data_IF_324049678012
#
_entry.id   IF_324049678012
#
_cell.length_a   1.000
_cell.length_b   1.000
_cell.length_c   1.000
_cell.angle_alpha   90.00
_cell.angle_beta   90.00
_cell.angle_gamma   90.00
#
_symmetry.space_group_name_H-M   'P 1'
#
loop_
_entity.id
_entity.type
_entity.pdbx_description
1 polymer ?
#
# COMPACT_ATOMS: atom_id res chain seq x y z
N UNK A 1 13.32 -31.16 -9.01
CA UNK A 1 13.44 -29.78 -9.30
C UNK A 1 12.57 -29.26 -8.66
N UNK A 2 13.15 -28.23 -7.60
CA UNK A 2 11.84 -26.62 -7.20
C UNK A 2 10.93 -26.32 -8.62
N UNK A 3 9.96 -26.10 -7.97
CA UNK A 3 8.49 -25.58 -9.37
C UNK A 3 9.29 -24.05 -9.17
N UNK A 4 9.46 -23.53 -10.44
CA UNK A 4 9.78 -22.54 -10.77
C UNK A 4 9.02 -21.71 -11.17
N UNK A 5 8.09 -21.00 -10.35
CA UNK A 5 6.84 -19.76 -10.40
C UNK A 5 7.30 -17.86 -11.13
N UNK A 6 6.36 -17.94 -11.89
CA UNK A 6 6.87 -16.62 -12.73
C UNK A 6 6.22 -15.52 -11.90
N UNK A 7 4.51 -15.46 -11.29
CA UNK A 7 4.29 -14.43 -10.52
C UNK A 7 3.72 -15.13 -9.17
N UNK A 8 4.07 -14.47 -8.10
CA UNK A 8 3.76 -14.21 -6.50
C UNK A 8 2.74 -13.12 -6.40
N UNK A 9 1.91 -13.76 -5.80
CA UNK A 9 0.39 -13.24 -6.03
C UNK A 9 0.46 -12.77 -4.43
N UNK A 10 1.03 -11.69 -3.51
CA UNK A 10 0.75 -11.54 -2.14
C UNK A 10 -0.04 -10.81 -1.30
N UNK A 11 -0.90 -11.18 -0.74
CA UNK A 11 -1.77 -10.44 0.14
C UNK A 11 -1.62 -10.53 1.83
N UNK A 12 -2.07 -9.70 2.50
CA UNK A 12 -2.08 -9.28 4.26
C UNK A 12 -3.33 -9.65 4.56
N UNK A 13 -3.40 -10.99 5.49
CA UNK A 13 -4.90 -10.63 6.08
C UNK A 13 -4.63 -10.51 7.91
N UNK A 14 -5.77 -9.30 7.88
CA UNK A 14 -5.68 -9.47 9.49
C UNK A 14 -6.65 -8.83 9.88
N UNK A 15 -7.79 -9.76 10.54
CA UNK A 15 -8.58 -9.77 11.03
C UNK A 15 -10.02 -9.78 10.17
N UNK A 16 -9.85 -10.15 8.74
CA UNK A 16 -10.23 -10.21 7.37
C UNK A 16 -10.77 -11.36 6.94
N UNK A 17 -10.62 -12.41 7.16
CA UNK A 17 -10.96 -14.11 6.57
C UNK A 17 -11.85 -14.23 5.28
N UNK A 18 -13.12 -12.89 5.66
CA UNK A 18 -14.22 -13.01 4.81
C UNK A 18 -13.42 -12.80 3.41
N UNK A 19 -13.01 -11.47 3.47
CA UNK A 19 -12.39 -10.54 2.50
C UNK A 19 -11.66 -11.27 1.72
N UNK A 20 -10.17 -11.70 2.20
CA UNK A 20 -9.26 -12.43 1.88
C UNK A 20 -9.88 -13.96 1.15
N UNK A 21 -10.80 -14.63 1.56
CA UNK A 21 -11.63 -15.44 1.21
C UNK A 21 -11.88 -15.34 -0.46
N UNK A 22 -12.71 -13.89 -0.42
CA UNK A 22 -13.41 -13.88 -1.56
C UNK A 22 -12.18 -12.98 -2.77
N UNK A 23 -11.30 -12.47 -1.68
CA UNK A 23 -10.11 -12.12 -3.04
C UNK A 23 -9.25 -13.60 -4.01
N UNK A 24 -9.32 -14.24 -3.00
CA UNK A 24 -8.35 -15.80 -3.35
C UNK A 24 -9.44 -16.19 -4.29
N UNK A 25 -10.54 -16.06 -4.24
CA UNK A 25 -12.23 -16.80 -4.94
C UNK A 25 -11.70 -16.38 -7.00
N UNK A 26 -10.80 -15.31 -6.32
CA UNK A 26 -11.07 -14.28 -7.80
C UNK A 26 -9.75 -14.55 -8.56
N UNK A 27 -8.61 -14.99 -7.84
CA UNK A 27 -7.10 -15.43 -8.17
C UNK A 27 -6.79 -16.37 -9.24
N UNK A 28 -6.04 -16.07 -10.49
CA UNK A 28 -5.69 -17.57 -10.90
C UNK A 28 -5.33 -18.45 -10.22
N UNK A 29 -6.14 -19.55 -9.87
CA UNK A 29 -5.05 -20.64 -8.72
C UNK A 29 -5.34 -21.81 -9.63
N UNK A 30 -5.63 -21.86 -10.84
CA UNK A 30 -5.23 -23.03 -12.15
C UNK A 30 -4.09 -23.35 -12.71
N UNK A 31 -3.35 -21.51 -12.89
CA UNK A 31 -2.10 -21.94 -13.30
C UNK A 31 -0.59 -22.56 -12.24
N UNK A 32 0.01 -23.38 -12.63
CA UNK A 32 1.43 -24.02 -11.86
C UNK A 32 2.21 -22.69 -11.96
N UNK A 33 2.43 -22.06 -12.89
CA UNK A 33 3.34 -20.88 -12.62
C UNK A 33 2.84 -19.60 -12.05
N UNK A 34 1.85 -19.86 -11.13
CA UNK A 34 1.87 -18.38 -9.95
C UNK A 34 1.48 -19.19 -8.57
N UNK A 35 2.07 -18.54 -7.70
CA UNK A 35 1.79 -19.61 -6.29
C UNK A 35 1.38 -17.53 -5.80
N UNK A 36 0.08 -18.16 -4.72
CA UNK A 36 -0.58 -17.32 -4.01
C UNK A 36 0.14 -17.52 -2.33
N UNK A 37 0.54 -16.35 -2.07
CA UNK A 37 1.01 -15.98 -0.49
C UNK A 37 0.19 -15.21 0.43
N UNK A 38 -0.67 -15.84 1.51
CA UNK A 38 -1.47 -15.00 2.32
C UNK A 38 -0.30 -14.61 3.53
N UNK A 39 -0.27 -13.90 3.96
CA UNK A 39 0.50 -13.36 4.94
C UNK A 39 -0.64 -12.64 6.22
N UNK A 40 -0.77 -13.57 6.92
CA UNK A 40 -1.73 -13.95 8.39
C UNK A 40 -1.09 -12.91 8.93
N UNK A 41 -1.36 -11.53 9.55
CA UNK A 41 -0.87 -10.52 10.06
C UNK A 41 -1.20 -10.56 11.97
N UNK A 42 -1.26 -11.38 12.64
CA UNK A 42 -1.75 -11.80 13.72
C UNK A 42 -3.00 -11.35 14.07
N UNK A 43 -3.70 -12.16 13.02
CA UNK A 43 -5.37 -12.10 13.04
C UNK A 43 -5.65 -12.60 14.45
N UNK A 44 -6.95 -11.98 15.46
CA UNK A 44 -7.29 -12.32 16.97
C UNK A 44 -7.75 -13.98 16.85
N UNK A 45 -8.50 -14.34 15.46
CA UNK A 45 -8.97 -15.49 15.20
C UNK A 45 -8.57 -16.43 14.50
N UNK A 46 -8.42 -17.53 14.27
CA UNK A 46 -7.81 -18.62 13.57
C UNK A 46 -7.55 -18.33 11.98
N UNK A 47 -7.73 -17.34 11.47
CA UNK A 47 -8.02 -17.22 10.26
C UNK A 47 -7.60 -17.83 9.15
N UNK A 48 -6.37 -17.66 9.95
CA UNK A 48 -5.42 -19.01 9.05
C UNK A 48 -5.18 -20.36 8.89
N UNK A 49 -5.94 -20.90 9.70
CA UNK A 49 -6.92 -22.47 9.74
C UNK A 49 -7.88 -22.39 9.13
N UNK A 50 -8.70 -20.92 8.86
CA UNK A 50 -9.65 -21.52 7.70
C UNK A 50 -9.40 -21.22 6.35
N UNK A 51 -8.27 -19.94 6.00
CA UNK A 51 -7.98 -20.07 5.01
C UNK A 51 -6.79 -21.50 4.62
N UNK A 52 -6.26 -22.02 4.92
CA UNK A 52 -5.52 -23.18 4.84
C UNK A 52 -6.23 -24.22 4.45
N UNK A 53 -7.32 -24.51 5.29
CA UNK A 53 -8.32 -25.72 4.87
C UNK A 53 -9.15 -25.50 3.66
N UNK A 54 -9.45 -24.47 3.53
CA UNK A 54 -10.47 -23.82 2.16
C UNK A 54 -9.53 -24.06 1.38
N UNK A 55 -8.26 -23.63 1.26
CA UNK A 55 -7.00 -23.28 -0.10
C UNK A 55 -6.29 -23.96 0.13
N UNK A 56 -6.44 -25.25 0.39
CA UNK A 56 -4.64 -26.17 0.61
C UNK A 56 -3.74 -25.65 -0.73
N UNK A 57 -3.67 -25.20 -1.89
CA UNK A 57 -2.94 -24.25 -3.09
C UNK A 57 -2.26 -23.20 -2.28
N UNK A 58 -2.94 -22.79 -1.85
CA UNK A 58 -2.13 -21.01 -1.36
C UNK A 58 -1.05 -21.58 -0.06
N UNK A 59 -0.23 -20.89 0.18
CA UNK A 59 0.64 -20.82 1.20
C UNK A 59 0.47 -19.39 2.00
N UNK A 60 -0.27 -20.17 3.25
CA UNK A 60 -0.43 -19.52 4.34
C UNK A 60 1.39 -18.92 5.33
N UNK A 61 1.63 -17.92 5.73
CA UNK A 61 1.97 -17.55 6.95
C UNK A 61 1.73 -16.54 7.68
N UNK A 62 2.26 -17.22 8.53
CA UNK A 62 1.55 -16.88 10.20
C UNK A 62 2.62 -15.31 10.67
N UNK A 63 2.49 -14.25 11.21
CA UNK A 63 3.09 -13.70 11.87
C UNK A 63 2.43 -13.48 13.17
N UNK A 64 3.85 -13.38 14.46
CA UNK A 64 3.31 -13.70 15.79
C UNK A 64 2.70 -11.97 16.36
N UNK A 65 3.02 -11.13 15.59
CA UNK A 65 2.88 -10.16 15.68
C UNK A 65 2.35 -9.19 14.24
N UNK A 66 1.02 -8.36 14.54
CA UNK A 66 1.04 -6.83 13.43
C UNK A 66 1.76 -6.40 13.27
N UNK A 67 2.83 -6.88 11.86
CA UNK A 67 3.85 -5.99 11.27
C UNK A 67 3.55 -4.87 10.35
N UNK A 68 2.03 -4.49 10.51
CA UNK A 68 1.96 -3.26 9.56
C UNK A 68 1.57 -3.68 7.85
N UNK A 69 1.49 -2.41 7.17
CA UNK A 69 1.24 -3.18 5.82
C UNK A 69 2.51 -3.74 5.06
N UNK A 70 3.90 -2.63 5.32
CA UNK A 70 5.09 -3.15 4.75
C UNK A 70 5.61 -4.64 5.63
N UNK A 71 5.60 -4.31 6.51
CA UNK A 71 5.99 -5.86 7.79
C UNK A 71 5.84 -7.03 6.97
N UNK A 72 4.10 -7.08 6.78
CA UNK A 72 3.24 -7.83 6.50
C UNK A 72 3.69 -8.16 4.83
N UNK A 73 4.04 -7.33 4.37
CA UNK A 73 4.08 -7.57 2.66
C UNK A 73 5.87 -7.90 2.47
N UNK A 74 6.50 -7.28 3.52
CA UNK A 74 8.16 -8.26 3.82
C UNK A 74 7.98 -9.08 3.84
N UNK A 75 7.46 -10.27 4.74
CA UNK A 75 6.95 -11.41 5.11
C UNK A 75 6.67 -12.20 3.92
N UNK A 76 5.48 -11.64 2.98
CA UNK A 76 5.21 -12.54 1.35
C UNK A 76 6.73 -12.48 0.48
N UNK A 77 7.49 -11.56 0.34
CA UNK A 77 8.20 -10.95 -0.56
C UNK A 77 9.36 -12.35 -0.06
N UNK A 78 10.08 -12.30 1.11
CA UNK A 78 10.83 -12.95 1.34
C UNK A 78 10.02 -14.47 1.27
N UNK A 79 9.11 -14.75 1.23
CA UNK A 79 8.88 -16.59 0.94
C UNK A 79 8.60 -16.71 -0.43
N UNK A 80 8.43 -15.57 -1.12
CA UNK A 80 8.01 -15.67 -2.78
C UNK A 80 9.01 -16.17 -3.43
N UNK A 81 8.71 -17.12 -5.02
CA UNK A 81 9.98 -17.29 -5.23
C UNK A 81 9.44 -16.70 -6.22
N UNK A 82 8.09 -16.06 -7.41
CA UNK A 82 8.36 -15.81 -8.58
C UNK A 82 9.16 -14.77 -9.18
N UNK A 83 9.11 -14.50 -10.50
CA UNK A 83 10.14 -13.27 -11.18
C UNK A 83 9.16 -12.01 -10.70
N UNK A 84 8.17 -12.09 -10.92
CA UNK A 84 7.16 -10.99 -10.45
C UNK A 84 6.48 -10.84 -9.51
N UNK A 85 6.43 -10.08 -8.38
CA UNK A 85 5.38 -9.59 -7.41
C UNK A 85 4.44 -9.11 -7.67
N UNK A 86 3.03 -9.69 -7.17
CA UNK A 86 2.00 -8.75 -7.35
C UNK A 86 1.44 -8.76 -5.36
N UNK A 87 1.24 -7.45 -5.25
CA UNK A 87 0.81 -6.72 -4.01
C UNK A 87 -0.11 -6.47 -3.99
N UNK A 88 -1.47 -7.64 -3.66
CA UNK A 88 -2.75 -6.84 -3.52
C UNK A 88 -3.28 -6.93 -1.99
N UNK A 89 -4.17 -5.73 -2.12
CA UNK A 89 -5.11 -5.88 -0.96
C UNK A 89 -6.31 -7.17 -0.75
N UNK A 90 -6.25 -7.41 0.28
CA UNK A 90 -7.27 -8.23 0.79
C UNK A 90 -8.98 -8.23 0.42
N UNK A 91 -9.31 -6.82 0.77
CA UNK A 91 -10.51 -6.03 0.20
C UNK A 91 -10.57 -5.94 -1.22
N UNK A 92 -9.94 -6.47 -2.25
CA UNK A 92 -10.01 -6.25 -3.44
C UNK A 92 -10.65 -7.79 -3.75
N UNK A 93 -11.41 -7.49 -5.38
CA UNK A 93 -11.33 -8.43 -6.36
C UNK A 93 -11.58 -8.39 -7.73
N UNK A 94 -10.89 -9.32 -8.60
CA UNK A 94 -10.56 -9.04 -9.89
C UNK A 94 -11.83 -10.15 -10.49
N UNK A 95 -12.45 -9.59 -11.65
CA UNK A 95 -13.04 -9.74 -12.41
C UNK A 95 -13.17 -10.25 -13.67
N UNK A 96 -13.34 -11.55 -14.47
CA UNK A 96 -13.21 -12.35 -15.14
C UNK A 96 -12.61 -11.68 -16.38
N UNK A 97 -13.11 -10.63 -16.89
CA UNK A 97 -13.04 -10.17 -18.49
C UNK A 97 -11.83 -8.89 -17.95
N UNK A 98 -11.85 -8.40 -17.06
CA UNK A 98 -10.46 -7.52 -16.91
C UNK A 98 -9.29 -7.90 -16.02
N UNK A 99 -8.71 -9.32 -15.29
CA UNK A 99 -8.03 -9.59 -14.77
C UNK A 99 -6.86 -10.30 -14.98
N UNK A 100 -6.50 -10.56 -16.82
CA UNK A 100 -5.28 -11.02 -17.20
C UNK A 100 -4.26 -10.51 -16.63
N UNK A 101 -3.26 -11.15 -15.67
CA UNK A 101 -2.28 -10.62 -14.66
C UNK A 101 -1.33 -10.74 -16.00
N UNK A 102 -1.31 -11.38 -17.03
CA UNK A 102 -0.29 -11.40 -17.93
C UNK A 102 -0.05 -10.25 -18.74
N UNK A 103 -0.99 -9.42 -18.81
CA UNK A 103 -1.17 -7.86 -19.24
C UNK A 103 -0.21 -7.28 -18.70
N UNK A 104 -0.29 -7.16 -17.09
CA UNK A 104 0.81 -6.09 -16.76
C UNK A 104 2.17 -7.00 -16.47
N UNK A 105 2.36 -8.37 -16.63
CA UNK A 105 3.81 -8.98 -16.95
C UNK A 105 4.51 -8.11 -18.34
N UNK A 106 3.33 -8.47 -19.20
CA UNK A 106 4.08 -7.67 -20.47
C UNK A 106 4.17 -6.01 -20.21
N UNK A 107 3.50 -5.46 -19.56
CA UNK A 107 4.11 -3.70 -19.21
C UNK A 107 4.95 -4.03 -18.19
N UNK A 108 5.69 -4.62 -17.62
CA UNK A 108 6.80 -5.05 -16.92
C UNK A 108 8.24 -5.34 -17.98
N UNK A 109 7.73 -6.30 -18.87
CA UNK A 109 8.39 -6.59 -19.74
C UNK A 109 8.97 -5.25 -21.01
N UNK A 110 7.93 -5.04 -20.99
CA UNK A 110 7.65 -3.66 -22.25
C UNK A 110 9.36 -2.78 -22.80
N UNK A 111 10.06 -2.46 -21.59
CA UNK A 111 11.39 -2.07 -21.00
C UNK A 111 12.23 -2.40 -20.11
N UNK A 112 13.44 -2.76 -20.15
CA UNK A 112 14.19 -2.90 -18.59
C UNK A 112 13.60 -1.60 -17.91
N UNK A 113 13.45 -0.36 -17.72
CA UNK A 113 13.37 0.62 -16.91
C UNK A 113 12.29 0.64 -16.56
N UNK A 114 11.16 -0.10 -16.88
CA UNK A 114 9.91 -0.74 -16.49
C UNK A 114 10.34 -1.39 -15.00
N UNK A 115 9.98 -0.90 -13.70
CA UNK A 115 10.11 -1.33 -12.72
C UNK A 115 8.97 -2.19 -11.89
N UNK A 116 8.22 -1.19 -11.93
CA UNK A 116 6.61 -1.51 -11.25
C UNK A 116 5.63 -0.94 -12.02
N UNK A 117 4.30 -1.48 -11.89
CA UNK A 117 3.03 -1.38 -12.73
C UNK A 117 2.01 -1.66 -12.17
N UNK A 118 0.98 -0.48 -11.75
CA UNK A 118 -0.32 -0.32 -11.27
C UNK A 118 -1.45 -1.08 -12.16
N UNK A 119 -2.29 -1.61 -11.69
CA UNK A 119 -3.67 -1.47 -12.73
C UNK A 119 -4.66 -0.07 -12.40
N UNK A 120 -5.61 -0.57 -13.12
CA UNK A 120 -6.72 0.86 -12.82
C UNK A 120 -7.20 -0.17 -11.39
N UNK A 121 -7.51 1.20 -10.88
CA UNK A 121 -8.58 0.61 -9.34
C UNK A 121 -10.02 1.32 -9.59
N UNK A 122 -10.69 0.55 -9.31
CA UNK A 122 -12.43 1.08 -9.35
C UNK A 122 -13.09 0.45 -7.78
N UNK A 123 -13.55 1.39 -7.30
CA UNK A 123 -14.90 1.23 -6.25
C UNK A 123 -15.51 0.19 -6.61
N UNK A 124 -16.17 -0.50 -5.27
CA UNK A 124 -17.28 -1.21 -5.50
C UNK A 124 -18.57 -1.46 -4.98
N UNK A 125 -18.53 0.14 -5.32
CA UNK A 125 -19.83 0.88 -4.75
C UNK A 125 -20.53 1.56 -5.87
N UNK A 126 -21.52 2.25 -5.87
CA UNK A 126 -21.77 2.58 -7.11
C UNK A 126 -22.06 2.34 -8.49
N UNK A 127 -22.15 2.59 -9.62
CA UNK A 127 -21.40 2.11 -10.70
C UNK A 127 -20.20 1.68 -10.85
N UNK A 128 -19.24 1.56 -9.49
CA UNK A 128 -18.32 1.50 -9.58
C UNK A 128 -16.90 2.70 -9.86
N UNK A 129 -17.22 3.78 -9.60
CA UNK A 129 -16.54 4.77 -10.14
C UNK A 129 -14.45 4.45 -9.97
N UNK A 130 -14.12 5.32 -10.75
CA UNK A 130 -12.43 5.00 -10.44
C UNK A 130 -12.43 5.40 -9.03
N UNK A 131 -11.12 4.48 -8.59
CA UNK A 131 -10.70 4.96 -7.60
C UNK A 131 -9.13 5.91 -7.70
N UNK A 132 -8.18 4.98 -9.07
CA UNK A 132 -7.19 5.40 -9.58
C UNK A 132 -6.92 4.77 -10.98
N UNK A 133 -6.17 6.23 -11.54
CA UNK A 133 -5.64 5.83 -12.74
C UNK A 133 -4.34 6.47 -13.28
N UNK A 134 -3.45 6.42 -11.64
CA UNK A 134 -2.17 6.92 -11.63
C UNK A 134 -2.44 8.38 -10.56
N UNK A 135 -1.13 8.92 -10.03
CA UNK A 135 -1.09 9.95 -9.32
C UNK A 135 -0.35 11.08 -9.90
N UNK A 136 -0.82 12.07 -9.52
CA UNK A 136 0.08 13.46 -9.78
C UNK A 136 1.14 13.74 -8.87
N UNK A 137 1.95 14.31 -9.48
CA UNK A 137 3.80 14.36 -8.51
C UNK A 137 3.18 15.17 -6.88
N UNK A 138 3.78 14.71 -6.36
CA UNK A 138 3.74 15.15 -4.82
C UNK A 138 4.46 16.47 -4.68
N UNK A 139 3.53 17.52 -4.22
CA UNK A 139 3.95 18.83 -3.68
C UNK A 139 5.20 18.74 -3.01
N UNK A 140 6.35 19.17 -3.14
CA UNK A 140 7.58 18.85 -2.24
C UNK A 140 7.26 19.94 -0.55
N UNK A 141 6.65 20.66 -0.71
CA UNK A 141 6.25 21.32 0.65
C UNK A 141 5.22 20.84 1.09
N UNK A 142 3.73 20.86 0.57
CA UNK A 142 2.56 20.24 1.46
C UNK A 142 2.00 18.78 1.59
N UNK A 143 3.81 17.90 0.81
CA UNK A 143 3.45 17.12 0.54
C UNK A 143 1.66 16.00 0.22
N UNK A 144 0.93 16.74 -0.81
CA UNK A 144 -0.20 16.70 -1.11
C UNK A 144 0.11 16.07 -3.10
N UNK A 145 -0.39 15.06 -3.16
CA UNK A 145 -0.69 14.68 -4.42
C UNK A 145 -2.38 14.31 -4.57
N UNK A 146 -2.94 14.27 -5.74
CA UNK A 146 -3.91 13.27 -6.32
C UNK A 146 -4.14 11.81 -6.73
N UNK A 147 -4.83 11.09 -6.49
CA UNK A 147 -5.30 10.23 -7.72
C UNK A 147 -6.48 10.41 -8.68
N UNK A 148 -5.22 10.42 -10.34
CA UNK A 148 -6.13 10.85 -11.19
C UNK A 148 -7.57 10.11 -11.44
N UNK A 149 -8.85 10.46 -11.55
CA UNK A 149 -9.35 9.65 -11.86
C UNK A 149 -10.85 9.65 -10.75
N UNK A 150 -10.03 9.79 -9.42
CA UNK A 150 -10.65 9.41 -8.28
C UNK A 150 -11.88 10.18 -7.95
N UNK A 151 -12.89 9.05 -7.93
CA UNK A 151 -14.68 9.75 -7.79
C UNK A 151 -15.46 9.94 -9.15
N UNK A 152 -14.45 9.64 -10.06
CA UNK A 152 -15.39 9.99 -11.98
C UNK A 152 -15.79 8.78 -12.38
N UNK A 153 -17.06 8.94 -12.79
CA UNK A 153 -17.21 7.67 -13.57
C UNK A 153 -16.59 7.19 -14.66
N UNK A 154 -16.23 5.71 -15.12
CA UNK A 154 -15.15 5.41 -15.98
C UNK A 154 -16.40 5.42 -17.41
N UNK A 155 -15.28 5.62 -18.51
CA UNK A 155 -15.87 5.89 -19.90
C UNK A 155 -14.77 5.61 -21.08
N UNK A 156 -13.41 5.16 -20.35
CA UNK A 156 -12.61 4.75 -21.18
C UNK A 156 -11.85 5.97 -21.35
N UNK A 157 -11.71 7.30 -20.28
CA UNK A 157 -10.73 8.55 -20.74
C UNK A 157 -9.40 7.98 -19.83
N UNK A 158 -9.47 7.19 -19.11
CA UNK A 158 -8.13 6.67 -18.44
C UNK A 158 -7.37 5.08 -18.93
N UNK A 159 -7.71 4.96 -20.26
CA UNK A 159 -7.36 3.60 -20.85
C UNK A 159 -6.21 4.10 -22.02
N UNK A 160 -5.53 4.59 -21.56
CA UNK A 160 -4.15 5.21 -21.92
C UNK A 160 -2.77 4.60 -21.14
N UNK A 161 -1.84 3.48 -21.06
CA UNK A 161 -0.86 3.56 -20.23
C UNK A 161 0.11 4.97 -20.03
N UNK A 162 0.76 4.89 -18.85
CA UNK A 162 1.39 6.39 -18.91
C UNK A 162 1.86 6.14 -17.02
N UNK A 163 3.73 6.65 -17.23
CA UNK A 163 4.36 6.55 -16.05
C UNK A 163 3.54 7.61 -15.03
N UNK A 164 3.91 7.09 -13.90
CA UNK A 164 3.34 7.59 -12.44
C UNK A 164 4.11 7.92 -11.76
N UNK A 165 4.01 9.05 -10.64
CA UNK A 165 5.17 8.96 -9.57
C UNK A 165 5.51 7.90 -8.66
N UNK A 166 3.89 7.45 -8.19
CA UNK A 166 3.90 6.65 -7.39
C UNK A 166 3.40 5.63 -7.75
N UNK A 167 2.96 4.00 -7.06
CA UNK A 167 2.14 2.94 -7.12
C UNK A 167 1.32 3.16 -6.17
N UNK A 168 0.12 2.36 -5.94
CA UNK A 168 -1.01 2.46 -5.22
C UNK A 168 -1.17 0.73 -4.18
N UNK A 169 -0.94 0.90 -2.73
CA UNK A 169 -1.27 0.04 -2.54
C UNK A 169 -1.98 -0.85 -2.54
N UNK A 170 -2.98 -0.53 -3.02
CA UNK A 170 -4.16 -1.38 -3.42
C UNK A 170 -3.84 -2.45 -4.45
N UNK A 171 -3.08 -2.13 -5.58
CA UNK A 171 -2.71 -3.14 -6.23
C UNK A 171 -1.45 -2.75 -7.16
N UNK A 172 -0.46 -3.82 -7.04
CA UNK A 172 1.15 -3.30 -7.74
C UNK A 172 1.96 -4.42 -8.23
N UNK A 173 2.55 -4.43 -9.36
CA UNK A 173 3.42 -5.26 -9.53
C UNK A 173 4.82 -5.04 -9.83
N UNK A 174 5.83 -5.65 -8.90
CA UNK A 174 7.01 -5.23 -9.26
C UNK A 174 7.95 -6.27 -9.25
N UNK A 175 8.65 -6.42 -10.38
CA UNK A 175 9.94 -7.07 -10.63
C UNK A 175 10.95 -7.43 -9.54
N UNK A 176 11.23 -8.78 -9.48
CA UNK A 176 12.04 -9.47 -8.09
C UNK A 176 13.84 -7.99 -8.57
N UNK A 177 13.68 -8.38 -9.55
CA UNK A 177 15.08 -7.04 -9.20
C UNK A 177 15.02 -6.16 -8.88
N UNK A 178 14.04 -5.37 -9.27
CA UNK A 178 13.23 -4.40 -8.33
C UNK A 178 13.95 -3.76 -7.42
N UNK A 179 13.37 -4.84 -6.46
CA UNK A 179 13.27 -5.49 -5.33
C UNK A 179 14.79 -5.73 -4.74
N UNK A 180 15.31 -6.26 -5.21
CA UNK A 180 16.99 -6.38 -4.99
C UNK A 180 17.39 -5.32 -4.93
N UNK A 181 17.39 -4.44 -5.80
CA UNK A 181 18.00 -2.94 -5.84
C UNK A 181 17.80 -2.31 -5.06
N UNK A 182 16.11 -1.84 -5.12
CA UNK A 182 15.72 -0.57 -4.50
C UNK A 182 15.29 -0.99 -2.79
N UNK A 183 15.32 -2.04 -2.45
CA UNK A 183 15.35 -2.83 -0.86
C UNK A 183 13.69 -3.42 -1.19
N UNK A 184 13.40 -3.72 0.37
CA UNK A 184 12.46 -3.95 0.72
C UNK A 184 11.12 -2.81 1.33
N UNK A 185 9.87 -2.68 1.33
CA UNK A 185 8.97 -1.89 1.80
C UNK A 185 9.77 -1.71 2.99
N UNK A 186 9.31 -0.12 3.07
CA UNK A 186 10.04 0.67 4.56
C UNK A 186 8.95 0.63 5.74
N UNK A 187 9.50 -0.84 6.70
CA UNK A 187 8.91 -1.21 7.97
C UNK A 187 8.59 0.40 8.87
N UNK A 188 9.63 0.90 8.76
CA UNK A 188 9.11 2.46 10.18
C UNK A 188 7.77 3.32 9.98
N UNK A 189 6.94 3.00 8.43
CA UNK A 189 5.48 3.72 8.57
C UNK A 189 4.71 2.92 9.34
N UNK A 190 4.45 1.74 9.38
CA UNK A 190 3.63 0.90 9.91
C UNK A 190 2.04 0.87 8.65
N UNK A 191 1.63 1.63 8.56
CA UNK A 191 0.56 2.02 7.93
C UNK A 191 0.72 3.28 7.14
N UNK A 192 0.38 3.50 6.13
CA UNK A 192 0.08 4.67 5.53
C UNK A 192 1.59 5.52 4.84
N UNK A 193 1.88 5.83 3.87
CA UNK A 193 3.14 6.23 3.35
C UNK A 193 4.24 5.46 2.94
N UNK A 194 4.18 3.98 3.51
CA UNK A 194 5.10 3.01 2.96
C UNK A 194 5.27 2.49 1.45
N UNK A 195 4.36 2.28 0.87
CA UNK A 195 4.13 2.53 -0.42
C UNK A 195 4.64 3.79 -1.46
N UNK A 196 3.89 5.46 -0.90
CA UNK A 196 4.93 6.50 -1.50
C UNK A 196 6.66 6.20 -1.77
N UNK A 197 6.93 5.99 -0.44
CA UNK A 197 8.36 5.89 0.09
C UNK A 197 8.84 4.89 -0.53
N UNK A 198 8.48 3.82 -0.51
CA UNK A 198 8.72 2.36 -2.07
C UNK A 198 8.89 2.95 -3.39
N UNK A 199 8.23 3.74 -3.49
CA UNK A 199 7.79 4.65 -4.82
C UNK A 199 9.12 5.00 -5.26
N UNK A 200 9.66 6.22 -4.53
CA UNK A 200 10.59 6.96 -4.18
C UNK A 200 12.03 6.06 -4.71
N UNK A 201 12.06 5.01 -3.64
CA UNK A 201 13.16 4.42 -3.45
C UNK A 201 13.39 3.57 -4.55
N UNK A 202 12.08 2.92 -5.42
CA UNK A 202 11.99 2.18 -6.85
C UNK A 202 13.16 3.15 -7.68
N UNK A 203 12.27 4.70 -7.79
CA UNK A 203 12.88 5.61 -9.00
C UNK A 203 14.57 6.03 -8.64
N UNK A 204 14.79 5.83 -7.35
CA UNK A 204 15.82 6.06 -6.90
C UNK A 204 17.19 5.44 -7.59
N UNK A 205 16.26 3.55 -7.77
CA UNK A 205 17.38 2.79 -8.17
C UNK A 205 17.11 3.01 -9.90
N UNK A 206 16.24 3.78 -10.50
CA UNK A 206 16.40 4.37 -11.74
C UNK A 206 15.53 3.23 -12.86
N UNK A 207 14.07 3.45 -11.83
CA UNK A 207 13.12 2.41 -12.58
C UNK A 207 11.83 3.41 -12.82
N UNK A 208 11.24 2.93 -13.73
CA UNK A 208 9.66 3.78 -13.68
C UNK A 208 8.91 3.13 -12.95
N UNK A 209 7.82 3.80 -12.72
CA UNK A 209 6.25 3.48 -12.16
C UNK A 209 5.42 3.55 -13.22
N UNK A 210 4.58 2.27 -13.83
CA UNK A 210 3.66 2.68 -14.88
C UNK A 210 2.06 2.47 -13.93
N UNK A 211 0.91 3.17 -14.80
CA UNK A 211 0.35 3.01 -14.92
C UNK A 211 -0.47 2.06 -15.59
N UNK A 212 -1.45 0.76 -15.66
CA UNK A 212 -1.64 0.21 -17.07
C UNK A 212 -3.36 -0.09 -16.82
N UNK A 213 -4.26 0.16 -18.02
CA UNK A 213 -5.70 -0.16 -17.39
C UNK A 213 -5.79 -1.10 -17.87
N UNK A 214 -4.74 -1.77 -19.23
CA UNK A 214 -4.88 -3.54 -19.73
C UNK A 214 -5.73 -4.23 -18.26
N UNK A 215 -5.37 -4.24 -17.02
CA UNK A 215 -6.26 -4.77 -15.78
C UNK A 215 -6.85 -3.83 -15.17
N UNK A 216 -7.80 -4.12 -14.60
CA UNK A 216 -8.63 -3.56 -13.25
C UNK A 216 -9.00 -4.29 -12.10
N UNK A 217 -8.90 -3.78 -11.33
CA UNK A 217 -9.22 -4.27 -10.07
C UNK A 217 -10.17 -3.73 -9.23
N UNK A 218 -10.83 -4.34 -8.56
CA UNK A 218 -11.88 -3.52 -7.87
C UNK A 218 -11.17 -3.95 -6.53
N UNK A 219 -11.73 -2.45 -5.62
CA UNK A 219 -11.79 -2.14 -4.28
C UNK A 219 -12.76 -1.72 -3.41
N UNK A 220 -12.57 -2.50 -2.28
CA UNK A 220 -14.02 -2.19 -1.32
C UNK A 220 -13.54 -1.02 -0.74
N UNK A 221 -12.38 -0.47 -0.23
CA UNK A 221 -11.80 0.32 0.63
C UNK A 221 -12.62 0.49 1.76
N UNK A 222 -11.28 0.66 2.84
CA UNK A 222 -11.62 1.60 3.94
C UNK A 222 -12.81 0.44 4.93
N UNK A 223 -13.16 -1.28 5.07
CA UNK A 223 -13.93 -1.36 5.82
C UNK A 223 -12.91 -1.71 7.62
N UNK A 224 -11.45 -1.58 7.11
CA UNK A 224 -10.77 -1.93 8.62
C UNK A 224 -10.02 -0.77 9.42
N UNK A 225 -9.98 0.79 8.80
CA UNK A 225 -9.77 1.82 9.36
C UNK A 225 -10.70 2.82 9.82
N UNK A 226 -11.93 3.10 8.95
CA UNK A 226 -12.85 3.99 8.84
C UNK A 226 -11.83 5.24 8.34
N UNK A 227 -13.11 5.74 7.32
CA UNK A 227 -12.70 7.43 7.21
C UNK A 227 -11.85 8.36 7.90
N UNK A 228 -12.29 8.46 9.35
CA UNK A 228 -12.49 9.03 10.27
C UNK A 228 -11.63 8.71 11.95
N UNK A 229 -10.74 7.60 12.03
CA UNK A 229 -10.24 7.14 13.17
C UNK A 229 -9.21 7.58 13.54
N UNK A 230 -9.01 7.95 14.97
CA UNK A 230 -8.24 8.42 15.39
C UNK A 230 -6.37 7.93 15.19
N UNK A 231 -6.66 6.08 15.00
CA UNK A 231 -5.32 5.18 14.36
C UNK A 231 -4.82 6.18 12.74
N UNK A 232 -5.89 6.40 11.78
CA UNK A 232 -5.65 6.64 10.83
C UNK A 232 -4.84 8.65 10.53
N UNK A 233 -5.75 9.05 11.74
CA UNK A 233 -5.30 10.67 12.00
C UNK A 233 -3.82 10.48 12.27
N UNK A 234 -3.65 9.73 13.45
CA UNK A 234 -1.93 9.61 13.94
C UNK A 234 -1.04 9.09 12.84
N UNK A 235 -1.24 8.40 12.31
CA UNK A 235 -0.34 7.65 11.18
C UNK A 235 -0.17 8.38 10.12
N UNK A 236 -1.05 9.15 9.74
CA UNK A 236 -1.11 10.16 8.29
C UNK A 236 -0.33 11.56 9.08
N UNK A 237 -0.55 11.68 10.33
CA UNK A 237 0.08 12.95 10.90
C UNK A 237 1.66 12.47 11.09
N UNK A 238 1.74 11.74 12.00
CA UNK A 238 3.79 11.48 12.21
C UNK A 238 4.07 10.68 10.89
N UNK A 239 3.64 9.85 9.78
CA UNK A 239 4.18 9.52 8.57
C UNK A 239 4.50 10.34 7.83
N UNK A 240 3.18 11.62 7.62
CA UNK A 240 3.68 12.75 6.46
C UNK A 240 4.97 13.07 7.24
N UNK A 241 5.38 13.44 8.28
CA UNK A 241 6.26 14.46 8.97
C UNK A 241 7.42 13.41 8.78
N UNK A 242 7.86 11.91 8.89
CA UNK A 242 8.58 10.87 8.18
C UNK A 242 9.09 10.98 6.67
N UNK A 243 7.99 10.98 6.50
CA UNK A 243 8.17 10.55 4.71
C UNK A 243 9.03 12.14 4.22
N UNK A 244 9.01 13.60 4.51
CA UNK A 244 9.17 14.46 4.96
C UNK A 244 11.14 14.26 5.08
N UNK A 245 11.17 13.51 6.20
CA UNK A 245 12.92 13.82 6.74
C UNK A 245 13.48 13.11 5.79
N UNK A 246 12.55 11.76 5.17
CA UNK A 246 13.35 10.95 4.56
C UNK A 246 13.89 11.21 2.63
N UNK A 247 12.42 11.92 2.67
CA UNK A 247 12.70 12.44 1.00
C UNK A 247 12.89 13.44 0.52
N UNK A 248 13.38 14.91 1.71
CA UNK A 248 13.12 16.53 0.90
C UNK A 248 14.46 16.59 1.48
N UNK A 249 15.29 17.37 0.68
CA UNK A 249 16.54 17.73 0.92
C UNK A 249 16.49 19.04 2.20
N UNK A 250 17.25 19.82 2.71
CA UNK A 250 17.26 20.67 3.67
C UNK A 250 16.17 21.96 4.14
N UNK A 251 16.24 22.33 2.81
CA UNK A 251 15.63 23.36 2.87
C UNK A 251 14.30 23.59 2.20
N UNK A 252 13.97 22.57 1.85
CA UNK A 252 12.36 22.21 1.50
C UNK A 252 11.71 21.25 2.89
N UNK A 253 12.71 20.58 3.00
CA UNK A 253 12.28 19.97 4.82
C UNK A 253 12.12 20.71 5.78
N UNK A 254 12.67 21.95 5.83
CA UNK A 254 12.11 23.39 6.66
C UNK A 254 10.86 23.36 6.63
N UNK A 255 10.81 24.05 5.40
CA UNK A 255 9.57 24.67 4.87
C UNK A 255 8.38 23.44 4.88
N UNK A 256 8.37 22.01 4.52
CA UNK A 256 7.48 21.30 4.98
C UNK A 256 6.68 20.95 6.28
N UNK A 257 8.56 20.93 7.16
CA UNK A 257 7.88 21.09 8.52
C UNK A 257 7.24 22.40 9.11
N UNK A 258 7.49 23.66 9.12
CA UNK A 258 6.34 24.55 9.18
C UNK A 258 5.75 24.62 8.55
N UNK A 259 5.42 23.95 7.55
CA UNK A 259 3.92 24.38 6.77
C UNK A 259 2.97 22.77 7.33
N UNK A 260 3.37 22.17 7.61
CA UNK A 260 2.58 20.88 8.43
C UNK A 260 2.34 20.70 10.03
N UNK A 261 3.02 21.46 10.55
CA UNK A 261 3.26 21.61 11.83
C UNK A 261 1.93 22.46 12.40
N UNK A 262 3.28 24.00 11.78
CA UNK A 262 2.39 25.63 12.28
C UNK A 262 1.11 25.61 11.68
N UNK A 263 0.66 25.11 10.05
CA UNK A 263 -0.18 25.43 9.92
C UNK A 263 -1.50 24.03 9.71
N UNK A 264 -0.81 23.10 9.06
CA UNK A 264 -1.73 22.20 8.74
C UNK A 264 -2.39 21.21 10.26
N UNK A 265 -1.19 21.03 11.00
CA UNK A 265 -1.61 20.39 12.46
C UNK A 265 -2.50 21.45 12.95
N UNK A 266 -2.17 22.92 13.36
CA UNK A 266 -2.94 23.56 13.98
C UNK A 266 -4.06 23.91 13.58
N UNK A 267 -4.61 24.11 11.99
CA UNK A 267 -5.97 23.37 11.45
C UNK A 267 -6.67 22.51 11.58
N UNK A 268 -5.87 21.73 11.55
CA UNK A 268 -6.77 19.97 11.95
C UNK A 268 -7.35 19.64 13.60
N UNK A 269 -6.57 20.42 14.63
CA UNK A 269 -6.33 20.32 15.93
C UNK A 269 -7.93 21.20 16.33
N UNK A 270 -7.73 22.72 15.34
CA UNK A 270 -8.83 23.33 15.95
C UNK A 270 -10.08 23.04 15.11
N UNK A 271 -10.13 22.46 14.01
CA UNK A 271 -11.15 21.85 13.43
C UNK A 271 -11.87 20.65 14.09
N UNK A 272 -10.92 19.83 14.96
CA UNK A 272 -11.75 18.80 15.47
C UNK A 272 -11.84 19.18 16.69
N UNK A 273 -11.65 20.19 17.48
CA UNK A 273 -12.10 20.81 18.51
C UNK A 273 -13.26 21.69 18.86
N UNK A 274 -13.16 22.07 17.79
CA UNK A 274 -15.08 22.84 17.21
C UNK A 274 -15.81 21.78 17.26
N UNK A 275 -15.09 20.76 16.39
CA UNK A 275 -16.18 19.36 15.94
C UNK A 275 -16.56 18.65 17.15
N UNK A 276 -16.23 18.56 18.15
CA UNK A 276 -16.14 17.88 19.30
C UNK A 276 -15.46 16.79 19.68
N UNK A 277 -14.49 16.84 18.82
CA UNK A 277 -13.86 15.42 18.11
C UNK A 277 -12.43 15.53 18.60
N UNK A 278 -12.69 15.11 20.16
CA UNK A 278 -10.93 15.79 20.74
C UNK A 278 -10.25 14.32 20.73
N UNK A 279 -10.73 13.38 20.35
CA UNK A 279 -9.65 12.20 20.21
C UNK A 279 -9.14 12.20 18.76
N UNK A 280 -10.02 13.01 18.23
CA UNK A 280 -8.50 13.43 16.41
C UNK A 280 -7.38 14.22 16.79
N UNK A 281 -7.90 15.35 17.56
CA UNK A 281 -7.34 16.34 18.21
C UNK A 281 -6.15 15.85 19.04
N UNK A 282 -6.07 14.68 20.05
CA UNK A 282 -5.05 13.81 20.38
C UNK A 282 -4.19 13.09 19.30
N UNK A 283 -4.77 12.21 18.75
CA UNK A 283 -4.70 12.10 17.76
C UNK A 283 -3.59 12.23 16.93
N UNK A 284 -3.69 13.97 16.46
CA UNK A 284 -2.86 14.58 15.58
C UNK A 284 -1.44 14.84 16.51
N UNK A 285 -1.64 15.59 17.96
CA UNK A 285 -0.76 15.64 18.89
C UNK A 285 0.09 14.84 18.85
N UNK A 286 -0.17 13.85 19.48
CA UNK A 286 0.27 12.49 19.51
C UNK A 286 1.26 12.22 18.12
N UNK A 287 0.79 11.98 17.32
CA UNK A 287 1.43 11.43 16.09
C UNK A 287 2.91 13.09 15.61
N UNK A 288 2.60 14.08 15.52
CA UNK A 288 3.44 15.08 15.96
C UNK A 288 4.77 14.79 17.05
N UNK A 289 4.30 14.55 18.32
CA UNK A 289 5.22 14.35 19.37
C UNK A 289 6.00 12.63 19.23
N UNK A 290 5.39 12.10 18.60
CA UNK A 290 5.76 11.15 18.74
C UNK A 290 7.09 10.79 17.30
N UNK A 291 6.84 11.60 16.09
CA UNK A 291 7.57 11.89 15.12
C UNK A 291 9.15 12.49 15.84
N UNK A 292 8.46 13.65 16.40
CA UNK A 292 9.92 14.58 16.57
C UNK A 292 10.57 13.61 17.87
N UNK A 293 10.14 12.52 18.84
CA UNK A 293 10.68 11.96 20.21
C UNK A 293 11.44 10.76 18.78
N UNK A 294 11.35 10.23 18.17
CA UNK A 294 11.64 9.02 16.95
C UNK A 294 12.46 9.41 16.12
N UNK A 295 12.76 11.05 16.10
CA UNK A 295 13.69 11.77 15.04
C UNK A 295 15.00 11.86 16.22
N UNK A 296 14.82 12.34 17.11
CA UNK A 296 15.69 12.64 18.78
C UNK A 296 16.15 11.04 18.61
N UNK A 297 15.95 10.08 18.79
CA UNK A 297 16.45 8.65 19.24
C UNK A 297 17.04 8.07 17.92
N UNK A 298 18.54 8.23 17.57
CA UNK A 298 19.38 7.64 16.66
C UNK A 298 18.99 6.38 16.55
N UNK A 299 18.02 5.68 17.13
CA UNK A 299 17.93 4.09 17.22
C UNK A 299 17.26 3.97 16.06
N UNK A 300 17.16 2.67 15.44
CA UNK A 300 16.63 2.29 14.25
C UNK A 300 15.32 2.31 14.66
N UNK A 301 14.70 2.76 13.31
CA UNK A 301 13.24 3.06 14.21
C UNK A 301 12.48 1.56 14.41
N UNK A 302 12.38 0.93 15.55
CA UNK A 302 11.79 -0.01 15.79
C UNK A 302 10.61 0.18 16.10
N UNK A 303 9.68 -1.11 15.49
CA UNK A 303 7.88 -0.34 15.79
C UNK A 303 8.02 -0.39 17.02
N UNK A 304 6.70 0.97 17.60
CA UNK A 304 6.26 0.89 18.77
C UNK A 304 5.04 0.48 18.58
N UNK A 305 5.09 -0.66 18.21
CA UNK A 305 3.32 -1.47 18.02
C UNK A 305 2.28 -1.40 19.88
N UNK A 306 3.02 -1.50 20.86
CA UNK A 306 2.52 -1.67 21.89
C UNK A 306 1.40 -1.36 22.82
N UNK A 307 1.02 0.02 22.02
CA UNK A 307 -0.03 1.25 22.67
C UNK A 307 -1.42 1.58 21.87
N UNK A 308 -1.62 0.65 21.02
CA UNK A 308 -2.91 0.56 20.76
C UNK A 308 -3.54 -0.93 21.00
N UNK A 309 -3.53 -1.73 22.18
CA UNK A 309 -4.10 -3.12 22.36
C UNK A 309 -5.71 -2.16 23.24
#
# INVERSE_FOLDING_TARGET
>A
MLQEYELSIITINYNGVKNTCELIETLPLEYNSIEVIVVDNASKEDDAIIIERRYPQVKVIRSKENLGFAGGNNLGIKAAHGKYLFFINNDTVLRPLTSDLRLLVNRLESSPKVGAVCPKLRFTWGDNPIQFAGYTPLSRITMRNRAIGCGESDHGQYDTPHITPYAHGAAMMVKREVIDKAGLMPECYFLYYEELDWSMMIRRADYDIWYDPAVTVFHKESQTTGQQSPLRTYYITRNRLLFVKRNNTDATRILSYLYLVCLVATRDILKYTIQHRLDLAKATIKGIRDFFSLASSNSQFSIINSQFK
#
